data_IF_552731030422
#
_entry.id   IF_552731030422
#
_cell.length_a   1.000
_cell.length_b   1.000
_cell.length_c   1.000
_cell.angle_alpha   90.00
_cell.angle_beta   90.00
_cell.angle_gamma   90.00
#
_symmetry.space_group_name_H-M   'P 1'
#
loop_
_entity.id
_entity.type
_entity.pdbx_description
1 polymer ?
#
# COMPACT_ATOMS: atom_id res chain seq x y z
N UNK A 1 4.67 5.71 64.21
CA UNK A 1 5.56 6.71 64.75
C UNK A 1 6.59 5.91 63.44
N UNK A 2 6.58 6.24 62.22
CA UNK A 2 7.81 5.92 61.14
C UNK A 2 8.41 6.55 60.23
N UNK A 3 8.66 7.86 60.95
CA UNK A 3 8.19 9.57 59.59
C UNK A 3 9.55 9.69 59.97
N UNK A 4 10.47 9.21 60.93
CA UNK A 4 12.12 9.80 61.59
C UNK A 4 13.53 9.31 60.66
N UNK A 5 13.25 8.30 59.72
CA UNK A 5 14.32 7.11 59.72
C UNK A 5 14.32 7.72 58.02
N UNK A 6 13.60 7.72 57.43
CA UNK A 6 13.43 8.42 55.75
C UNK A 6 13.91 10.17 55.61
N UNK A 7 13.23 10.29 56.64
CA UNK A 7 13.95 12.16 56.53
C UNK A 7 15.13 12.50 57.53
N UNK A 8 15.82 11.28 57.44
CA UNK A 8 16.88 11.69 58.23
C UNK A 8 18.41 11.18 56.89
N UNK A 9 17.91 10.29 56.27
CA UNK A 9 18.37 9.64 54.93
C UNK A 9 18.42 10.55 54.40
N UNK A 10 16.92 11.08 53.68
CA UNK A 10 17.14 12.34 52.93
C UNK A 10 17.92 13.37 53.17
N UNK A 11 17.81 13.97 54.30
CA UNK A 11 18.38 15.21 54.56
C UNK A 11 20.00 14.69 55.05
N UNK A 12 20.36 13.83 55.23
CA UNK A 12 21.61 13.52 54.90
C UNK A 12 22.47 13.16 53.98
N UNK A 13 21.47 12.52 52.72
CA UNK A 13 21.94 12.50 51.19
C UNK A 13 22.26 13.91 51.01
N UNK A 14 21.03 14.99 51.08
CA UNK A 14 20.81 15.76 50.31
C UNK A 14 22.14 17.27 51.45
N UNK A 15 22.37 17.08 52.25
CA UNK A 15 23.49 17.83 53.13
C UNK A 15 25.04 17.43 52.59
N UNK A 16 25.29 15.86 52.52
CA UNK A 16 26.47 15.56 51.52
C UNK A 16 26.59 16.04 50.52
N UNK A 17 25.27 16.23 49.48
CA UNK A 17 25.60 16.49 48.11
C UNK A 17 25.55 18.41 48.18
N UNK A 18 25.30 18.95 49.39
CA UNK A 18 25.10 20.37 49.41
C UNK A 18 26.37 21.09 50.30
N UNK A 19 27.04 20.19 50.61
CA UNK A 19 28.73 20.36 51.78
C UNK A 19 30.13 19.85 51.15
N UNK A 20 30.13 18.81 50.24
CA UNK A 20 31.14 18.20 49.41
C UNK A 20 31.72 18.99 48.23
N UNK A 21 30.63 19.74 47.75
CA UNK A 21 31.33 21.11 46.70
C UNK A 21 32.19 22.40 47.60
N UNK A 22 33.41 22.60 47.28
CA UNK A 22 34.18 23.89 47.10
C UNK A 22 33.16 24.90 46.16
N UNK A 23 32.79 26.52 46.97
CA UNK A 23 32.00 27.19 46.04
C UNK A 23 33.18 27.51 45.33
N UNK A 24 33.69 27.20 43.93
CA UNK A 24 34.42 27.72 43.20
C UNK A 24 33.54 28.17 42.04
N UNK A 25 33.89 29.27 41.41
CA UNK A 25 33.34 29.80 40.03
C UNK A 25 34.36 29.13 38.87
N UNK A 26 33.74 29.61 37.82
CA UNK A 26 34.30 29.27 36.56
C UNK A 26 34.84 27.84 36.14
N UNK A 27 33.90 27.50 35.32
CA UNK A 27 34.33 26.05 34.41
C UNK A 27 34.41 24.68 34.95
N UNK A 28 33.49 23.92 35.85
CA UNK A 28 34.12 22.64 36.40
C UNK A 28 32.82 21.99 36.11
N UNK A 29 32.72 21.18 35.19
CA UNK A 29 32.00 19.99 34.99
C UNK A 29 32.48 18.71 35.37
N UNK A 30 31.33 18.45 36.76
CA UNK A 30 31.60 17.26 37.50
C UNK A 30 31.33 16.05 37.45
N UNK A 31 32.02 14.95 36.59
CA UNK A 31 31.95 13.86 35.84
C UNK A 31 31.66 13.08 37.20
N UNK A 32 30.59 12.18 37.21
CA UNK A 32 30.07 11.28 38.43
C UNK A 32 29.90 9.81 37.23
N UNK A 33 30.98 8.66 37.44
CA UNK A 33 32.03 7.68 36.78
C UNK A 33 30.58 6.85 36.70
N UNK A 34 29.55 6.33 37.67
CA UNK A 34 28.52 5.35 38.15
C UNK A 34 27.55 5.63 39.09
N UNK A 35 26.12 5.49 38.42
CA UNK A 35 25.07 6.01 39.40
C UNK A 35 23.98 4.87 39.43
N UNK A 36 24.17 3.86 40.19
CA UNK A 36 22.66 3.03 40.19
C UNK A 36 22.02 3.31 41.09
N UNK A 37 20.80 2.97 40.10
CA UNK A 37 19.74 2.98 40.55
C UNK A 37 18.55 2.40 40.81
N UNK A 38 17.17 1.99 41.92
CA UNK A 38 16.71 1.10 42.36
C UNK A 38 15.65 1.25 41.53
N UNK A 39 14.72 2.27 41.20
CA UNK A 39 13.55 2.86 40.88
C UNK A 39 13.10 3.11 39.79
N UNK A 40 14.14 5.04 40.02
CA UNK A 40 13.37 6.24 39.10
C UNK A 40 14.38 7.05 39.04
N UNK A 41 15.01 7.94 37.83
CA UNK A 41 15.42 9.26 37.78
C UNK A 41 14.08 10.46 37.47
N UNK A 42 13.61 11.06 38.12
CA UNK A 42 12.85 12.59 37.94
C UNK A 42 13.55 13.61 36.89
N UNK A 43 13.68 14.10 36.29
CA UNK A 43 14.40 15.33 36.04
C UNK A 43 12.87 16.67 36.44
N UNK A 44 12.67 17.52 37.42
CA UNK A 44 11.52 18.58 37.08
C UNK A 44 11.81 19.80 36.04
N UNK A 45 10.87 20.26 35.53
CA UNK A 45 10.74 21.32 34.97
C UNK A 45 10.83 22.26 35.81
N UNK A 46 10.89 23.76 35.49
CA UNK A 46 10.89 25.00 36.52
C UNK A 46 9.07 25.33 37.15
N UNK A 47 8.43 24.78 36.72
CA UNK A 47 6.98 24.58 36.84
C UNK A 47 6.55 23.85 37.99
N UNK A 48 7.30 22.68 38.69
CA UNK A 48 6.95 21.69 38.81
C UNK A 48 6.48 20.45 38.29
N UNK A 49 6.65 20.52 36.71
CA UNK A 49 6.05 19.18 36.36
C UNK A 49 7.14 18.61 35.66
N UNK A 50 7.13 17.07 35.42
CA UNK A 50 7.78 16.27 35.26
C UNK A 50 8.63 16.27 33.73
N UNK A 51 9.98 16.91 33.96
CA UNK A 51 10.33 17.07 32.45
C UNK A 51 10.80 15.31 31.93
N UNK A 52 11.76 15.01 32.64
CA UNK A 52 11.76 13.67 32.04
C UNK A 52 12.45 11.95 33.10
N UNK A 53 11.44 11.08 32.78
CA UNK A 53 11.96 9.83 33.49
C UNK A 53 11.75 9.07 32.73
N UNK A 54 13.02 7.80 33.43
CA UNK A 54 13.44 6.81 33.59
C UNK A 54 12.91 5.72 34.46
N UNK A 55 12.06 4.90 34.11
CA UNK A 55 11.35 4.03 35.13
C UNK A 55 12.65 2.61 35.09
N UNK A 56 12.65 2.00 35.87
CA UNK A 56 13.49 1.06 36.21
C UNK A 56 13.00 -0.21 37.01
N UNK A 57 12.16 -0.12 37.49
CA UNK A 57 10.94 -1.34 38.06
C UNK A 57 9.99 -1.95 37.51
N UNK A 58 10.69 -3.16 37.53
CA UNK A 58 9.79 -4.77 37.20
C UNK A 58 10.18 -4.55 35.88
N UNK A 59 9.44 -5.75 35.33
CA UNK A 59 9.76 -6.39 33.50
C UNK A 59 10.11 -5.78 32.44
N UNK A 60 9.31 -4.12 32.52
CA UNK A 60 9.34 -3.42 31.53
C UNK A 60 10.20 -2.30 31.83
N UNK A 61 11.37 -1.82 31.31
CA UNK A 61 11.77 -0.34 30.80
C UNK A 61 11.11 0.27 30.37
N UNK A 62 10.50 1.76 30.97
CA UNK A 62 9.63 2.56 29.68
C UNK A 62 10.68 3.73 30.27
N UNK A 63 10.37 4.87 29.32
CA UNK A 63 10.84 5.80 28.94
C UNK A 63 9.96 6.74 29.02
N UNK A 64 9.50 7.89 29.80
CA UNK A 64 7.71 8.67 29.94
C UNK A 64 8.67 9.70 29.91
N UNK A 65 8.19 10.62 28.48
CA UNK A 65 8.45 11.75 27.97
C UNK A 65 7.17 12.67 28.46
N UNK A 66 7.12 13.32 29.62
CA UNK A 66 5.82 13.73 29.77
C UNK A 66 5.63 15.42 29.24
N UNK A 67 4.63 15.51 28.64
CA UNK A 67 4.29 16.43 27.40
C UNK A 67 5.05 16.27 26.13
N UNK A 68 4.12 17.33 25.03
CA UNK A 68 4.07 17.25 23.92
C UNK A 68 5.49 16.32 23.27
N UNK A 69 5.33 14.76 23.33
CA UNK A 69 6.22 14.04 22.35
C UNK A 69 8.00 14.61 22.50
N UNK A 70 8.70 13.09 21.73
CA UNK A 70 9.56 13.29 21.37
C UNK A 70 10.09 14.82 20.50
N UNK A 71 10.28 15.80 20.85
CA UNK A 71 10.49 16.64 19.90
C UNK A 71 11.81 17.08 19.41
N UNK A 72 11.64 16.14 17.96
CA UNK A 72 12.64 16.65 17.48
C UNK A 72 12.90 18.02 16.50
N UNK A 73 14.24 18.41 16.11
CA UNK A 73 14.07 19.82 15.20
C UNK A 73 13.49 19.14 13.79
N UNK A 74 12.86 20.23 13.11
CA UNK A 74 12.22 20.10 12.03
C UNK A 74 13.18 19.55 10.74
N UNK A 75 14.39 19.04 11.16
CA UNK A 75 15.35 17.85 10.40
C UNK A 75 15.88 16.87 11.00
N UNK A 76 15.40 16.86 12.84
CA UNK A 76 16.22 15.36 13.13
C UNK A 76 15.65 14.42 13.26
N UNK A 77 16.42 13.37 12.44
CA UNK A 77 16.23 11.66 12.37
C UNK A 77 16.18 11.16 13.85
N UNK A 78 15.22 10.66 13.99
CA UNK A 78 14.78 9.92 15.33
C UNK A 78 14.65 8.86 14.78
N UNK A 79 15.89 7.89 15.50
CA UNK A 79 16.26 6.53 15.29
C UNK A 79 15.58 5.61 15.95
N UNK A 80 14.57 4.90 16.11
CA UNK A 80 13.79 3.66 16.69
C UNK A 80 14.98 2.32 16.21
N UNK A 81 15.64 2.09 17.33
CA UNK A 81 16.79 1.16 17.21
C UNK A 81 16.31 0.18 16.72
N UNK A 82 17.03 -1.48 16.31
CA UNK A 82 16.87 -2.39 15.70
C UNK A 82 15.39 -3.35 16.66
N UNK A 83 14.43 -3.30 15.86
CA UNK A 83 13.39 -4.26 16.30
C UNK A 83 11.90 -4.10 15.87
N UNK A 84 11.41 -4.75 16.66
CA UNK A 84 9.59 -4.55 16.62
C UNK A 84 9.43 -3.15 16.67
N UNK A 85 8.37 -2.35 16.52
CA UNK A 85 7.97 -1.38 17.35
C UNK A 85 6.27 -1.33 16.97
N UNK A 86 5.46 -1.49 18.24
CA UNK A 86 4.44 -1.66 18.23
C UNK A 86 3.61 -0.81 18.74
N UNK A 87 2.95 -0.01 17.79
CA UNK A 87 1.82 0.90 18.06
C UNK A 87 0.40 0.95 18.11
N UNK A 88 -0.34 1.43 18.95
CA UNK A 88 -1.67 0.85 19.02
C UNK A 88 -2.53 1.81 17.62
N UNK A 89 -1.73 3.10 17.15
CA UNK A 89 -2.44 4.20 16.42
C UNK A 89 -0.90 4.59 15.81
N UNK A 90 -1.16 5.18 14.76
CA UNK A 90 0.63 5.46 13.80
C UNK A 90 -0.73 6.70 12.92
N UNK A 91 -0.36 8.17 13.54
CA UNK A 91 -0.67 8.90 12.50
C UNK A 91 0.81 10.05 12.15
N UNK A 92 0.87 9.47 10.83
CA UNK A 92 1.64 10.69 10.05
C UNK A 92 1.17 11.69 8.76
N UNK A 93 1.90 12.77 9.60
CA UNK A 93 1.22 14.00 8.82
C UNK A 93 1.68 14.47 7.07
N UNK A 94 2.68 13.70 6.68
CA UNK A 94 3.41 13.29 5.24
C UNK A 94 4.08 12.06 5.01
N UNK A 95 4.59 11.84 4.04
CA UNK A 95 4.38 10.83 3.02
C UNK A 95 5.52 9.53 4.16
N UNK A 96 5.11 8.69 3.67
CA UNK A 96 6.08 7.33 4.97
C UNK A 96 6.91 6.53 3.68
N UNK A 97 8.26 7.04 3.83
CA UNK A 97 9.54 5.80 3.04
C UNK A 97 9.66 4.64 3.79
N UNK A 98 8.99 3.51 2.97
CA UNK A 98 9.31 2.12 3.39
C UNK A 98 10.61 1.14 2.38
N UNK A 99 11.59 1.22 3.02
CA UNK A 99 12.31 0.71 2.43
C UNK A 99 12.46 -0.72 1.79
N UNK A 100 11.69 -1.29 2.65
CA UNK A 100 11.63 -2.76 2.58
C UNK A 100 9.78 -3.13 2.02
N UNK A 101 9.45 -4.51 2.47
CA UNK A 101 7.74 -4.52 1.89
C UNK A 101 7.26 -4.32 3.25
N UNK A 102 5.55 -3.76 2.86
CA UNK A 102 4.80 -3.32 3.92
C UNK A 102 3.93 -4.80 4.31
N UNK A 103 3.82 -5.11 5.16
CA UNK A 103 2.80 -6.55 5.23
C UNK A 103 1.57 -6.04 5.94
N UNK A 104 0.66 -6.25 5.68
CA UNK A 104 -1.03 -6.13 6.17
C UNK A 104 -1.45 -7.34 6.15
N UNK A 105 -2.07 -7.86 7.32
CA UNK A 105 -2.78 -9.11 7.83
C UNK A 105 -1.85 -10.25 7.40
N UNK A 106 -0.81 -10.44 7.19
CA UNK A 106 0.22 -11.18 6.88
C UNK A 106 1.86 -11.37 7.13
N UNK A 107 2.32 -12.21 6.76
CA UNK A 107 3.53 -12.49 7.76
C UNK A 107 4.86 -12.66 6.39
N UNK A 108 3.88 -13.27 5.32
CA UNK A 108 4.69 -13.55 3.84
C UNK A 108 4.29 -12.66 2.79
N UNK A 109 5.24 -11.62 2.62
CA UNK A 109 5.16 -10.59 1.41
C UNK A 109 5.44 -11.07 0.08
N UNK A 110 6.28 -12.71 -0.21
CA UNK A 110 6.36 -13.21 -1.51
C UNK A 110 7.07 -12.15 -2.64
N UNK A 111 7.99 -11.46 -2.11
CA UNK A 111 8.60 -10.64 -2.77
C UNK A 111 7.74 -9.67 -3.60
N UNK A 112 6.86 -9.14 -3.29
CA UNK A 112 5.96 -7.71 -3.17
C UNK A 112 6.55 -6.84 -2.08
N UNK A 113 6.11 -5.55 -2.64
CA UNK A 113 6.46 -4.70 -1.77
C UNK A 113 5.32 -3.78 -0.93
N UNK A 114 3.86 -4.58 -1.08
CA UNK A 114 2.94 -4.50 -0.69
C UNK A 114 2.26 -5.80 -0.43
N UNK A 115 2.09 -6.25 0.78
CA UNK A 115 1.37 -7.67 0.40
C UNK A 115 0.33 -7.42 1.41
N UNK A 116 -1.38 -7.73 1.15
CA UNK A 116 -2.25 -7.46 1.92
C UNK A 116 -3.21 -8.71 1.89
N UNK A 117 -3.51 -9.57 3.52
CA UNK A 117 -4.24 -10.31 3.10
C UNK A 117 -5.71 -10.33 3.97
N UNK A 118 -6.04 -9.60 2.50
CA UNK A 118 -7.49 -9.24 3.27
C UNK A 118 -8.12 -8.05 2.22
N UNK A 119 -9.46 -7.33 2.35
CA UNK A 119 -10.00 -6.40 0.96
C UNK A 119 -8.75 -4.94 1.26
N UNK A 120 -8.79 -4.16 0.27
CA UNK A 120 -7.99 -2.80 0.30
C UNK A 120 -9.22 -2.05 -0.32
N UNK A 121 -9.89 -0.92 -0.02
CA UNK A 121 -10.81 0.19 -0.57
C UNK A 121 -10.03 0.98 -0.45
N UNK A 122 -10.18 1.37 -2.17
CA UNK A 122 -9.59 2.54 -2.94
C UNK A 122 -10.74 3.59 -3.60
N UNK A 123 -10.76 4.57 -3.98
CA UNK A 123 -11.80 5.08 -5.00
C UNK A 123 -10.68 5.76 -6.04
N UNK A 124 -10.03 4.82 -5.67
CA UNK A 124 -9.03 4.97 -7.51
C UNK A 124 -7.94 4.60 -7.42
N UNK A 125 -7.34 3.40 -8.25
CA UNK A 125 -5.93 3.09 -8.32
C UNK A 125 -5.31 3.34 -9.96
N UNK A 126 -3.73 3.87 -10.13
CA UNK A 126 -3.71 3.97 -11.35
C UNK A 126 -2.97 2.71 -11.61
N UNK A 127 -2.62 1.79 -12.06
CA UNK A 127 -1.86 0.80 -12.39
C UNK A 127 -0.98 1.33 -13.75
N UNK A 128 0.41 1.15 -13.78
CA UNK A 128 0.89 1.53 -15.20
C UNK A 128 1.55 0.47 -15.77
N UNK A 129 0.67 -0.02 -16.62
CA UNK A 129 1.33 -1.22 -17.43
C UNK A 129 1.40 -0.93 -19.11
N UNK A 130 2.14 -1.42 -19.78
CA UNK A 130 1.97 -0.98 -21.26
C UNK A 130 0.54 -1.36 -21.85
N UNK A 131 0.64 -0.21 -22.15
CA UNK A 131 -0.90 -0.12 -23.16
C UNK A 131 -0.95 -0.83 -24.40
N UNK A 132 -1.83 -1.70 -24.50
CA UNK A 132 -2.29 -2.44 -25.94
C UNK A 132 -3.77 -1.44 -26.53
N UNK A 133 -2.33 -0.71 -27.38
CA UNK A 133 -3.24 -0.09 -28.86
C UNK A 133 -2.58 -0.45 -30.27
N UNK A 134 -2.32 -1.96 -30.13
CA UNK A 134 -1.35 -2.67 -31.25
C UNK A 134 -2.34 -3.36 -32.16
N UNK A 135 -4.16 -3.19 -31.85
CA UNK A 135 -5.16 -4.26 -33.01
C UNK A 135 -5.51 -3.69 -33.75
N UNK A 136 -4.84 -2.12 -33.82
CA UNK A 136 -5.25 -1.14 -35.16
C UNK A 136 -4.47 -0.90 -36.26
N UNK A 137 -3.14 -1.76 -35.78
CA UNK A 137 -2.04 -1.65 -36.59
C UNK A 137 -2.06 -2.33 -37.95
N UNK A 138 -1.60 -1.67 -39.30
CA UNK A 138 -1.75 -2.20 -40.18
C UNK A 138 -1.24 -3.88 -40.16
N UNK A 139 0.01 -4.24 -39.45
CA UNK A 139 0.49 -5.96 -39.62
C UNK A 139 -0.26 -6.49 -38.54
N UNK A 140 -1.27 -6.03 -37.83
CA UNK A 140 -1.78 -6.99 -36.72
C UNK A 140 -3.01 -7.87 -37.50
N UNK A 141 -2.37 -9.40 -37.24
CA UNK A 141 -3.45 -10.45 -37.86
C UNK A 141 -4.45 -10.69 -36.49
N UNK A 142 -5.78 -10.15 -37.04
CA UNK A 142 -7.00 -10.28 -36.59
C UNK A 142 -7.40 -11.66 -37.05
N UNK A 143 -7.28 -13.09 -35.72
CA UNK A 143 -7.85 -13.78 -35.62
C UNK A 143 -8.96 -14.73 -36.72
N UNK A 144 -8.95 -15.39 -37.46
CA UNK A 144 -10.41 -15.84 -37.11
C UNK A 144 -11.18 -16.78 -36.57
N UNK A 145 -12.59 -15.90 -36.71
CA UNK A 145 -13.73 -16.06 -35.94
C UNK A 145 -13.91 -17.86 -35.69
N UNK A 146 -13.85 -18.47 -36.57
CA UNK A 146 -13.82 -19.96 -36.26
C UNK A 146 -12.52 -20.86 -35.27
N UNK A 147 -11.40 -20.12 -36.27
CA UNK A 147 -10.04 -20.58 -34.86
C UNK A 147 -10.04 -19.87 -33.29
N UNK A 148 -11.54 -18.93 -33.05
CA UNK A 148 -11.62 -18.17 -32.25
C UNK A 148 -12.47 -19.34 -31.46
N UNK A 149 -13.24 -19.80 -31.96
CA UNK A 149 -14.36 -20.73 -31.46
C UNK A 149 -13.94 -22.11 -31.80
N UNK A 150 -12.74 -22.77 -32.15
CA UNK A 150 -12.72 -23.81 -31.68
C UNK A 150 -11.19 -23.78 -30.55
N UNK A 151 -10.50 -22.79 -30.45
CA UNK A 151 -9.83 -22.29 -29.04
C UNK A 151 -10.99 -22.29 -27.86
N UNK A 152 -12.07 -21.62 -27.98
CA UNK A 152 -12.61 -21.92 -26.74
C UNK A 152 -13.67 -22.86 -26.87
N UNK A 153 -13.92 -24.31 -27.27
CA UNK A 153 -14.45 -25.26 -27.29
C UNK A 153 -13.33 -26.05 -26.61
N UNK A 154 -12.12 -26.35 -27.03
CA UNK A 154 -11.26 -26.80 -26.42
C UNK A 154 -10.37 -26.20 -25.15
N UNK A 155 -10.34 -25.16 -25.05
CA UNK A 155 -9.98 -24.49 -23.78
C UNK A 155 -11.12 -24.10 -22.56
N UNK A 156 -12.32 -23.78 -23.16
CA UNK A 156 -13.20 -23.43 -22.30
C UNK A 156 -12.56 -21.65 -21.71
N UNK A 157 -11.88 -21.04 -22.58
CA UNK A 157 -11.72 -19.43 -22.02
C UNK A 157 -11.22 -18.95 -23.40
N UNK A 158 -11.62 -17.67 -23.48
CA UNK A 158 -10.37 -16.89 -24.69
C UNK A 158 -9.16 -16.99 -24.44
N UNK A 159 -8.60 -16.88 -25.61
CA UNK A 159 -6.89 -16.89 -25.52
C UNK A 159 -6.37 -16.17 -24.98
N UNK A 160 -4.85 -15.69 -24.21
CA UNK A 160 -4.66 -14.83 -23.51
C UNK A 160 -5.16 -14.21 -22.49
N UNK A 161 -6.49 -15.10 -22.08
CA UNK A 161 -6.78 -14.93 -20.52
C UNK A 161 -6.83 -15.72 -19.74
N UNK A 162 -6.11 -15.50 -18.43
CA UNK A 162 -6.06 -16.79 -17.51
C UNK A 162 -7.39 -17.72 -17.14
N UNK A 163 -7.08 -18.82 -16.48
CA UNK A 163 -8.40 -19.41 -16.24
C UNK A 163 -9.01 -19.05 -14.96
N UNK A 164 -9.87 -19.50 -14.61
CA UNK A 164 -10.49 -19.48 -13.17
C UNK A 164 -9.66 -20.14 -12.26
N UNK A 165 -9.08 -20.92 -12.30
CA UNK A 165 -8.18 -22.42 -11.73
C UNK A 165 -7.16 -21.48 -11.61
N UNK A 166 -6.45 -20.38 -12.51
CA UNK A 166 -5.19 -19.44 -12.86
C UNK A 166 -5.40 -18.25 -11.66
N UNK A 167 -6.42 -17.88 -11.52
CA UNK A 167 -6.56 -17.14 -10.69
C UNK A 167 -6.91 -16.96 -9.13
N UNK A 168 -7.80 -18.01 -9.50
CA UNK A 168 -7.54 -18.71 -7.99
C UNK A 168 -6.64 -19.34 -7.23
N UNK A 169 -5.81 -19.69 -7.59
CA UNK A 169 -4.18 -20.53 -7.13
C UNK A 169 -3.36 -19.65 -7.55
N UNK A 170 -3.13 -18.73 -8.36
CA UNK A 170 -1.97 -17.62 -8.57
C UNK A 170 -2.31 -15.81 -8.30
N UNK A 171 -3.70 -15.55 -8.76
CA UNK A 171 -4.29 -14.39 -8.23
C UNK A 171 -4.18 -13.87 -9.95
N UNK A 172 -4.65 -12.84 -10.12
CA UNK A 172 -4.36 -12.67 -11.37
C UNK A 172 -3.57 -10.64 -11.48
N UNK A 173 -3.15 -10.43 -12.08
CA UNK A 173 -2.17 -8.97 -12.45
C UNK A 173 -2.89 -8.07 -13.27
N UNK A 174 -3.83 -7.07 -12.20
CA UNK A 174 -5.16 -6.62 -12.77
C UNK A 174 -4.84 -5.78 -13.63
N UNK A 175 -3.55 -5.53 -14.37
CA UNK A 175 -2.98 -4.25 -15.28
C UNK A 175 -3.19 -5.47 -16.62
N UNK A 176 -2.30 -6.70 -16.05
CA UNK A 176 -2.27 -7.91 -17.31
C UNK A 176 -3.71 -8.16 -17.73
N UNK A 177 -4.45 -8.29 -16.77
CA UNK A 177 -5.49 -8.52 -17.21
C UNK A 177 -6.10 -7.56 -18.41
N UNK A 178 -6.31 -6.37 -17.74
CA UNK A 178 -7.33 -4.93 -18.14
C UNK A 178 -6.34 -4.68 -19.69
N UNK A 179 -5.26 -5.24 -19.85
CA UNK A 179 -4.33 -4.96 -21.09
C UNK A 179 -5.74 -5.78 -22.03
N UNK A 180 -5.58 -7.27 -21.89
CA UNK A 180 -5.72 -8.13 -22.58
C UNK A 180 -7.45 -8.23 -22.66
N UNK A 181 -7.64 -7.73 -21.68
CA UNK A 181 -9.53 -7.50 -21.59
C UNK A 181 -9.58 -6.08 -23.29
N UNK A 182 -8.96 -5.48 -23.02
CA UNK A 182 -8.91 -4.20 -23.70
C UNK A 182 -8.55 -4.56 -25.69
N UNK A 183 -7.77 -5.33 -25.61
CA UNK A 183 -7.35 -5.78 -26.90
C UNK A 183 -8.37 -7.31 -27.46
N UNK A 184 -9.28 -7.20 -26.56
CA UNK A 184 -10.65 -8.35 -27.06
C UNK A 184 -11.72 -7.56 -27.30
N UNK A 185 -11.67 -6.37 -26.72
CA UNK A 185 -13.15 -5.45 -26.80
C UNK A 185 -12.65 -4.82 -28.23
N UNK A 186 -11.24 -4.39 -28.65
CA UNK A 186 -10.41 -3.59 -29.97
C UNK A 186 -11.08 -4.91 -31.13
N UNK A 187 -10.92 -6.51 -30.87
CA UNK A 187 -10.53 -7.27 -31.90
C UNK A 187 -12.36 -7.19 -32.01
N UNK A 188 -12.88 -7.40 -30.95
CA UNK A 188 -14.70 -7.63 -30.70
C UNK A 188 -15.09 -6.11 -31.96
N UNK A 189 -14.42 -5.12 -31.55
CA UNK A 189 -14.95 -4.10 -32.51
C UNK A 189 -14.42 -4.90 -33.76
N UNK A 190 -13.62 -5.23 -33.98
CA UNK A 190 -13.53 -5.09 -35.73
C UNK A 190 -14.15 -5.91 -36.64
N UNK A 191 -14.41 -7.43 -35.61
CA UNK A 191 -15.99 -8.36 -36.36
C UNK A 191 -16.53 -7.60 -36.28
N UNK A 192 -17.52 -6.75 -35.40
CA UNK A 192 -18.51 -5.58 -35.50
C UNK A 192 -18.36 -5.09 -37.12
N UNK A 193 -17.78 -4.30 -37.18
CA UNK A 193 -17.48 -3.26 -38.12
C UNK A 193 -17.69 -4.52 -39.59
N UNK A 194 -17.28 -5.08 -39.71
CA UNK A 194 -17.25 -6.40 -40.67
C UNK A 194 -18.25 -7.31 -41.22
N UNK A 195 -18.67 -7.28 -39.94
CA UNK A 195 -20.57 -7.91 -39.87
C UNK A 195 -21.45 -7.10 -40.06
N UNK A 196 -21.44 -6.04 -39.70
CA UNK A 196 -21.78 -4.36 -40.58
C UNK A 196 -21.78 -3.93 -41.56
N UNK A 197 -20.46 -3.82 -42.67
CA UNK A 197 -20.06 -3.93 -43.62
C UNK A 197 -21.56 -5.29 -44.12
N UNK A 198 -21.32 -6.55 -43.93
CA UNK A 198 -21.51 -7.79 -44.95
C UNK A 198 -23.47 -7.64 -44.86
N UNK A 199 -23.88 -7.22 -43.65
CA UNK A 199 -24.73 -7.11 -43.73
C UNK A 199 -25.75 -5.91 -44.24
N UNK A 200 -25.02 -5.11 -44.29
CA UNK A 200 -25.24 -3.80 -45.90
C UNK A 200 -25.13 -4.25 -46.77
N UNK A 201 -24.52 -5.24 -47.00
CA UNK A 201 -24.57 -5.72 -48.27
C UNK A 201 -25.69 -6.82 -48.60
N UNK A 202 -26.05 -7.53 -47.93
CA UNK A 202 -27.01 -8.41 -47.94
C UNK A 202 -28.42 -7.39 -48.48
N UNK A 203 -28.63 -6.51 -47.72
CA UNK A 203 -29.60 -5.86 -47.72
C UNK A 203 -29.81 -4.84 -48.97
N UNK A 204 -28.57 -4.74 -49.51
CA UNK A 204 -28.32 -4.48 -51.22
C UNK A 204 -28.98 -5.30 -52.19
N UNK A 205 -28.42 -6.21 -51.82
CA UNK A 205 -28.65 -7.60 -52.28
C UNK A 205 -30.23 -8.03 -53.04
N UNK A 206 -30.98 -7.64 -51.47
CA UNK A 206 -32.09 -8.27 -50.98
C UNK A 206 -33.02 -6.90 -51.94
N UNK A 207 -32.65 -5.34 -51.73
CA UNK A 207 -33.54 -4.72 -52.29
C UNK A 207 -33.52 -4.12 -54.27
N UNK A 208 -32.25 -5.21 -54.40
CA UNK A 208 -31.98 -5.43 -55.71
C UNK A 208 -33.18 -6.71 -56.87
N UNK A 209 -32.67 -7.73 -55.35
CA UNK A 209 -33.80 -9.18 -56.09
C UNK A 209 -35.55 -8.88 -55.85
N UNK A 210 -36.12 -7.80 -54.97
CA UNK A 210 -37.06 -7.32 -54.95
C UNK A 210 -37.32 -6.10 -56.33
N UNK A 211 -36.66 -6.04 -56.38
CA UNK A 211 -36.92 -5.02 -57.89
C UNK A 211 -37.10 -5.63 -59.39
N UNK A 212 -36.12 -6.60 -59.29
CA UNK A 212 -36.11 -7.56 -59.99
C UNK A 212 -37.45 -8.53 -60.30
N UNK A 213 -37.58 -8.85 -59.11
CA UNK A 213 -39.20 -9.88 -59.09
C UNK A 213 -40.47 -8.81 -59.75
N UNK A 214 -40.44 -7.32 -59.22
CA UNK A 214 -41.51 -6.41 -59.73
C UNK A 214 -41.26 -6.04 -61.21
N UNK A 215 -39.87 -6.43 -61.50
CA UNK A 215 -39.87 -6.15 -63.61
C UNK A 215 -40.62 -7.17 -64.01
N UNK A 216 -40.43 -8.88 -63.33
CA UNK A 216 -40.68 -9.93 -63.90
C UNK A 216 -42.45 -9.68 -63.96
N UNK A 217 -43.03 -9.24 -62.79
CA UNK A 217 -44.04 -9.71 -63.19
C UNK A 217 -45.03 -8.28 -63.44
N UNK A 218 -44.37 -7.41 -64.09
CA UNK A 218 -44.87 -6.24 -64.38
C UNK A 218 -44.94 -6.72 -66.42
N UNK A 219 -43.94 -7.09 -66.44
CA UNK A 219 -43.46 -8.19 -68.16
C UNK A 219 -44.66 -9.12 -68.45
N UNK A 220 -44.94 -10.21 -67.17
CA UNK A 220 -45.91 -11.20 -67.51
C UNK A 220 -46.79 -10.51 -67.68
N UNK A 221 -47.54 -9.53 -67.08
CA UNK A 221 -49.31 -8.85 -67.47
C UNK A 221 -49.26 -8.11 -68.84
N UNK A 222 -48.37 -7.89 -69.32
CA UNK A 222 -48.06 -7.49 -70.69
C UNK A 222 -47.94 -8.95 -71.86
#
# INVERSE_FOLDING_TARGET
>A
MKISENLTVCISVLLYVLFTMPAQSQGNEGSFDNLTLRSSIKFLNSDGGTGFRFDLSGNKQHIHVGGLGLLAKADGVQSLGNGGWRFKDLWLSQNAYVGNAIAINTRRTSGYNLAVNGRILANEITVKTGWADFVFDDDYQLPDLYEVEDFIKENGHLEGIPTAIDIEENGADLGAVNVKLLQKIEELTLYTIEQHKEIMRLKKLDEKLERIEELLEKNSIN
#
